data_IF_121547213665
#
_entry.id   IF_121547213665
#
_cell.length_a   1.000
_cell.length_b   1.000
_cell.length_c   1.000
_cell.angle_alpha   90.00
_cell.angle_beta   90.00
_cell.angle_gamma   90.00
#
_symmetry.space_group_name_H-M   'P 1'
#
loop_
_entity.id
_entity.type
_entity.pdbx_description
1 polymer ?
#
# COMPACT_ATOMS: atom_id res chain seq x y z
N UNK A 1 15.54 12.85 9.77
CA UNK A 1 14.84 12.45 8.56
C UNK A 1 15.09 11.70 7.91
N UNK A 2 15.07 9.96 7.50
CA UNK A 2 15.84 9.29 6.81
C UNK A 2 15.51 9.54 5.58
N UNK A 3 16.64 9.38 5.09
CA UNK A 3 17.14 9.66 2.92
C UNK A 3 15.27 8.67 2.55
N UNK A 4 15.04 7.66 2.82
CA UNK A 4 14.15 6.76 2.43
C UNK A 4 12.76 7.80 2.61
N UNK A 5 12.49 8.05 3.62
CA UNK A 5 10.94 9.23 3.83
C UNK A 5 11.16 10.20 3.42
N UNK A 6 12.38 10.73 2.91
CA UNK A 6 12.48 12.21 2.22
C UNK A 6 12.31 12.13 0.80
N UNK A 7 12.79 10.13 0.31
CA UNK A 7 12.50 10.55 -0.99
C UNK A 7 11.24 10.09 -1.45
N UNK A 8 10.43 9.21 -0.33
CA UNK A 8 9.21 9.18 -0.41
C UNK A 8 8.27 10.23 -0.33
N UNK A 9 8.52 10.85 0.53
CA UNK A 9 7.58 12.35 0.12
C UNK A 9 8.18 12.99 -0.88
N UNK A 10 8.59 13.70 -1.05
CA UNK A 10 9.16 14.29 -2.34
C UNK A 10 9.15 13.59 -3.67
N UNK A 11 8.78 12.52 -4.18
CA UNK A 11 8.56 11.57 -5.06
C UNK A 11 6.78 11.94 -4.88
N UNK A 12 6.50 11.32 -3.54
CA UNK A 12 4.84 12.28 -3.13
C UNK A 12 4.35 13.00 -4.13
N UNK A 13 5.21 14.42 -3.42
CA UNK A 13 5.11 15.53 -3.94
C UNK A 13 4.93 15.89 -5.45
N UNK A 14 5.80 15.12 -6.44
CA UNK A 14 6.47 14.57 -7.77
C UNK A 14 5.01 14.52 -8.31
N UNK A 15 4.07 12.98 -7.79
CA UNK A 15 3.60 12.59 -8.26
C UNK A 15 2.03 13.12 -8.24
N UNK A 16 2.00 14.09 -7.26
CA UNK A 16 1.14 15.08 -7.16
C UNK A 16 1.08 16.25 -8.28
N UNK A 17 2.36 17.20 -8.46
CA UNK A 17 2.20 17.54 -9.42
C UNK A 17 2.33 17.19 -11.07
N UNK A 18 2.42 15.92 -10.94
CA UNK A 18 2.11 14.96 -12.42
C UNK A 18 0.65 15.05 -12.87
N UNK A 19 -0.08 14.40 -11.97
CA UNK A 19 -1.59 14.81 -11.85
C UNK A 19 -2.18 15.61 -12.03
N UNK A 20 -1.62 17.12 -11.70
CA UNK A 20 -2.32 18.64 -12.16
C UNK A 20 -1.97 19.35 -13.87
N UNK A 21 -0.55 18.35 -14.10
CA UNK A 21 -0.23 18.77 -15.48
C UNK A 21 -0.90 18.04 -16.37
N UNK A 22 -1.23 18.66 -17.54
CA UNK A 22 -1.44 18.02 -19.17
C UNK A 22 -0.65 17.09 -19.90
N UNK A 23 0.34 17.70 -19.60
CA UNK A 23 1.42 16.89 -20.27
C UNK A 23 1.82 14.92 -19.18
N UNK A 24 1.69 15.05 -18.44
CA UNK A 24 1.36 13.60 -17.83
C UNK A 24 0.82 12.31 -18.00
N UNK A 25 -0.51 12.60 -18.92
CA UNK A 25 -1.34 11.59 -19.00
C UNK A 25 -1.15 10.45 -19.74
N UNK A 26 0.35 10.48 -20.24
CA UNK A 26 0.67 9.69 -21.08
C UNK A 26 1.75 9.24 -21.42
N UNK A 27 2.34 8.92 -19.85
CA UNK A 27 3.47 8.19 -19.77
C UNK A 27 3.16 6.31 -19.38
N UNK A 28 2.69 5.82 -20.18
CA UNK A 28 1.91 4.19 -20.04
C UNK A 28 3.23 3.53 -19.54
N UNK A 29 2.41 3.55 -18.00
CA UNK A 29 3.45 2.01 -17.20
C UNK A 29 3.69 1.03 -18.53
N UNK A 30 4.13 0.40 -18.09
CA UNK A 30 4.86 -0.78 -18.61
C UNK A 30 5.20 -2.42 -17.94
N UNK A 31 5.17 -1.63 -16.96
CA UNK A 31 5.49 -3.30 -15.93
C UNK A 31 4.92 -2.24 -14.89
N UNK A 32 4.83 -3.74 -13.65
CA UNK A 32 4.60 -3.34 -11.58
C UNK A 32 5.71 -2.69 -11.63
N UNK A 33 7.11 -2.41 -12.14
CA UNK A 33 8.55 -1.51 -11.33
C UNK A 33 8.24 -0.42 -11.59
N UNK A 34 6.70 0.11 -12.78
CA UNK A 34 6.66 1.37 -12.77
C UNK A 34 5.64 1.92 -11.85
N UNK A 35 5.12 1.26 -11.35
CA UNK A 35 3.97 1.78 -9.96
C UNK A 35 4.80 2.40 -8.58
N UNK A 36 4.11 3.73 -8.18
CA UNK A 36 4.78 4.19 -7.63
C UNK A 36 5.15 3.62 -5.77
N UNK A 37 6.44 3.15 -5.48
CA UNK A 37 6.58 3.23 -4.49
C UNK A 37 6.47 1.57 -4.09
N UNK A 38 6.48 0.92 -5.50
CA UNK A 38 6.17 -0.66 -5.51
C UNK A 38 7.28 -1.25 -4.72
N UNK A 39 7.12 -2.52 -3.98
CA UNK A 39 7.75 -3.93 -2.98
C UNK A 39 7.31 -4.77 -3.19
N UNK A 40 7.89 -5.64 -4.23
CA UNK A 40 6.96 -7.12 -3.87
C UNK A 40 8.01 -7.62 -2.58
N UNK A 41 6.94 -8.05 -2.00
CA UNK A 41 7.21 -9.27 -0.21
C UNK A 41 7.73 -10.75 -0.94
N UNK A 42 6.91 -11.51 -1.80
CA UNK A 42 6.48 -12.30 -1.86
C UNK A 42 5.85 -12.56 -3.02
N UNK A 43 6.05 -14.23 -3.65
CA UNK A 43 5.59 -14.55 -4.65
C UNK A 43 4.26 -14.22 -4.92
N UNK A 44 3.08 -13.89 -3.73
CA UNK A 44 1.51 -13.93 -3.31
C UNK A 44 1.38 -12.42 -3.06
N UNK A 45 2.82 -11.61 -2.37
CA UNK A 45 1.85 -10.47 -1.78
C UNK A 45 3.07 -9.02 -2.63
N UNK A 46 1.93 -8.00 -2.90
CA UNK A 46 3.12 -7.03 -3.13
C UNK A 46 2.28 -5.81 -2.37
N UNK A 47 3.32 -4.85 -2.16
CA UNK A 47 2.82 -3.56 -1.47
C UNK A 47 3.04 -2.43 -2.34
N UNK A 48 2.31 -1.47 -2.77
CA UNK A 48 3.15 0.33 -3.12
C UNK A 48 2.22 1.13 -2.96
N UNK A 49 2.33 2.43 -3.14
CA UNK A 49 1.44 3.69 -3.31
C UNK A 49 0.36 3.67 -4.64
N UNK A 50 -0.22 4.40 -4.58
CA UNK A 50 -1.44 4.63 -5.56
C UNK A 50 -1.52 3.71 -7.03
N UNK A 51 -1.80 2.47 -7.57
CA UNK A 51 -1.84 2.57 -8.99
C UNK A 51 -2.84 2.90 -10.12
N UNK A 52 -2.45 3.84 -11.07
CA UNK A 52 -3.84 3.94 -12.24
C UNK A 52 -4.38 2.93 -12.25
N UNK A 53 -5.65 3.25 -12.60
CA UNK A 53 -6.43 2.43 -13.49
C UNK A 53 -5.79 1.21 -14.83
N UNK A 54 -4.63 1.89 -15.80
CA UNK A 54 -4.08 1.04 -16.77
C UNK A 54 -2.91 -0.25 -15.73
N UNK A 55 -2.35 0.59 -14.26
CA UNK A 55 -1.45 -0.54 -13.45
C UNK A 55 -2.74 -1.23 -13.05
N UNK A 56 -3.60 -1.42 -12.95
CA UNK A 56 -4.43 -2.11 -12.17
C UNK A 56 -4.62 -3.32 -13.46
N UNK A 57 -4.90 -2.87 -14.20
CA UNK A 57 -4.59 -4.09 -15.06
C UNK A 57 -3.58 -5.47 -15.53
N UNK A 58 -2.47 -3.91 -15.06
CA UNK A 58 -0.65 -5.31 -15.40
C UNK A 58 -0.92 -6.15 -13.92
N UNK A 59 -1.47 -5.24 -12.79
CA UNK A 59 -1.72 -5.92 -11.58
C UNK A 59 -2.42 -7.56 -11.86
N UNK A 60 -3.68 -7.52 -12.89
CA UNK A 60 -4.55 -8.66 -13.26
C UNK A 60 -4.06 -9.35 -13.80
N UNK A 61 -3.09 -8.98 -14.93
CA UNK A 61 -2.25 -9.88 -15.70
C UNK A 61 -1.37 -10.52 -14.99
N UNK A 62 -0.43 -9.67 -14.06
CA UNK A 62 0.54 -10.51 -13.16
C UNK A 62 -0.09 -11.81 -12.30
N UNK A 63 -1.25 -12.01 -12.22
CA UNK A 63 -1.97 -13.08 -11.58
C UNK A 63 -2.73 -12.69 -10.02
N UNK A 64 -2.81 -11.08 -9.84
CA UNK A 64 -2.92 -10.70 -8.27
C UNK A 64 -4.04 -11.23 -8.11
N UNK A 65 -5.29 -11.61 -7.23
CA UNK A 65 -6.31 -11.98 -7.16
C UNK A 65 -6.91 -10.75 -6.36
N UNK A 66 -6.57 -10.22 -5.91
CA UNK A 66 -7.53 -9.27 -4.45
C UNK A 66 -6.49 -7.59 -4.25
N UNK A 67 -6.75 -7.08 -4.42
CA UNK A 67 -6.64 -5.50 -3.89
C UNK A 67 -7.64 -5.40 -2.42
N UNK A 68 -5.98 -4.64 -1.85
CA UNK A 68 -6.55 -4.13 -0.36
C UNK A 68 -5.93 -2.59 -0.61
N UNK A 69 -6.87 -1.92 0.13
CA UNK A 69 -6.51 -0.32 -0.18
C UNK A 69 -7.00 0.26 1.04
N UNK A 70 -5.69 0.93 1.74
CA UNK A 70 -5.67 1.62 3.01
C UNK A 70 -5.61 3.36 3.09
N UNK A 71 -5.96 3.74 1.69
CA UNK A 71 -6.28 4.63 1.48
C UNK A 71 -7.64 5.29 2.21
N UNK A 72 -8.47 6.82 2.46
CA UNK A 72 -9.65 7.38 1.95
C UNK A 72 -9.43 7.88 0.94
N UNK A 73 -10.56 7.51 0.72
CA UNK A 73 -11.33 8.14 -1.01
C UNK A 73 -10.61 9.33 -1.12
N UNK A 74 -10.87 10.38 -0.20
CA UNK A 74 -9.93 11.82 -0.73
C UNK A 74 -8.80 11.96 -0.43
N UNK A 75 -7.99 10.79 -0.71
CA UNK A 75 -6.47 10.76 -0.87
C UNK A 75 -6.25 11.55 -1.80
N UNK A 76 -5.41 12.53 -2.10
CA UNK A 76 -4.84 13.76 -3.07
C UNK A 76 -4.60 12.43 -4.76
N UNK A 77 -4.18 11.77 -4.31
CA UNK A 77 -4.00 10.88 -5.59
C UNK A 77 -5.30 9.31 -5.32
N UNK A 78 -5.86 9.50 -5.15
CA UNK A 78 -7.37 8.43 -5.41
C UNK A 78 -7.90 8.47 -7.16
N UNK A 79 -8.26 7.09 -7.05
CA UNK A 79 -9.00 7.22 -7.87
C UNK A 79 -10.60 7.57 -7.92
N UNK A 80 -11.23 8.30 -8.80
CA UNK A 80 -12.71 8.80 -9.10
C UNK A 80 -13.37 7.41 -8.55
N UNK A 81 -13.10 5.97 -9.27
CA UNK A 81 -14.36 5.21 -9.06
C UNK A 81 -13.20 3.68 -8.82
N UNK A 82 -12.08 3.41 -7.50
CA UNK A 82 -11.25 2.43 -8.02
C UNK A 82 -12.33 0.95 -7.72
N UNK A 83 -13.16 1.12 -6.94
CA UNK A 83 -14.29 -0.17 -6.88
C UNK A 83 -14.82 -0.28 -8.40
N UNK A 84 -15.23 0.33 -8.97
CA UNK A 84 -15.97 -0.21 -10.59
C UNK A 84 -14.75 -0.33 -11.28
N UNK A 85 -13.50 -0.30 -11.30
CA UNK A 85 -12.25 -0.55 -11.92
C UNK A 85 -11.70 -1.83 -11.67
N UNK A 86 -11.41 -2.26 -10.50
CA UNK A 86 -11.33 -3.25 -9.77
C UNK A 86 -12.55 -4.50 -10.49
N UNK A 87 -13.65 -4.23 -9.93
CA UNK A 87 -14.34 -5.04 -10.36
C UNK A 87 -14.67 -5.43 -11.71
N UNK A 88 -14.21 -4.41 -12.71
CA UNK A 88 -14.51 -4.78 -13.98
C UNK A 88 -13.36 -5.28 -14.53
N UNK A 89 -11.97 -5.53 -14.20
CA UNK A 89 -11.08 -6.42 -14.31
C UNK A 89 -11.46 -7.93 -13.13
N UNK A 90 -12.62 -8.15 -12.30
CA UNK A 90 -12.20 -9.20 -11.89
C UNK A 90 -11.38 -9.63 -10.45
N UNK A 91 -10.70 -8.69 -10.29
CA UNK A 91 -10.13 -7.94 -8.77
C UNK A 91 -11.03 -7.98 -7.89
N UNK A 92 -10.47 -9.12 -6.41
CA UNK A 92 -11.63 -8.68 -5.80
C UNK A 92 -10.99 -7.34 -4.48
N UNK A 93 -11.64 -6.27 -3.91
CA UNK A 93 -11.29 -5.20 -3.59
C UNK A 93 -12.27 -4.83 -1.94
N UNK A 94 -10.79 -5.07 -1.19
CA UNK A 94 -11.00 -4.43 0.12
C UNK A 94 -10.97 -3.12 0.66
N UNK A 95 -11.55 -2.52 0.59
CA UNK A 95 -11.11 -0.68 1.21
C UNK A 95 -11.26 -0.93 3.14
N UNK A 96 -10.04 -0.42 3.53
CA UNK A 96 -9.58 -0.11 4.68
C UNK A 96 -9.13 1.11 5.07
N UNK A 97 -10.24 2.07 4.88
CA UNK A 97 -9.48 3.40 4.87
C UNK A 97 -8.73 3.73 6.50
N UNK A 98 -7.92 4.51 6.86
CA UNK A 98 -6.83 4.28 7.56
C UNK A 98 -6.44 6.14 7.64
N UNK A 99 -6.93 6.72 8.54
CA UNK A 99 -6.59 8.05 8.98
C UNK A 99 -5.10 8.04 9.24
N UNK A 100 -4.20 8.59 8.88
CA UNK A 100 -2.46 9.16 8.37
C UNK A 100 -2.21 9.72 9.79
N UNK A 101 -2.90 10.22 10.18
CA UNK A 101 -2.77 11.06 11.49
C UNK A 101 -2.82 10.44 12.98
N UNK A 102 -4.20 9.45 12.64
CA UNK A 102 -4.85 8.68 13.55
C UNK A 102 -4.68 7.21 13.12
N UNK A 103 -3.77 6.40 12.85
CA UNK A 103 -4.34 4.81 12.81
C UNK A 103 -4.65 4.11 14.08
N UNK A 104 -5.70 3.18 13.56
CA UNK A 104 -5.85 2.83 14.59
C UNK A 104 -5.90 1.32 15.07
N UNK A 105 -6.23 0.61 16.14
CA UNK A 105 -6.56 -0.76 16.31
C UNK A 105 -7.30 -1.77 15.65
N UNK A 106 -8.61 -0.75 15.45
CA UNK A 106 -9.68 -1.10 15.11
C UNK A 106 -9.26 -2.00 13.46
N UNK A 107 -8.66 -0.96 12.84
CA UNK A 107 -8.30 -0.83 11.37
C UNK A 107 -7.56 -2.09 10.97
N UNK A 108 -6.27 -2.02 12.13
CA UNK A 108 -5.43 -2.89 12.02
C UNK A 108 -6.41 -4.33 12.33
N UNK A 109 -7.19 -4.57 13.39
CA UNK A 109 -7.69 -5.90 13.34
C UNK A 109 -8.46 -6.17 11.73
N UNK A 110 -9.09 -5.14 11.43
CA UNK A 110 -9.92 -5.08 10.36
C UNK A 110 -8.75 -5.57 9.34
N UNK A 111 -7.45 -5.48 9.20
CA UNK A 111 -6.43 -6.04 7.92
C UNK A 111 -6.33 -7.17 8.15
N UNK A 112 -6.32 -7.33 9.76
CA UNK A 112 -5.59 -8.67 9.87
C UNK A 112 -6.92 -10.02 9.28
N UNK A 113 -7.86 -9.51 9.70
CA UNK A 113 -8.87 -10.21 9.37
C UNK A 113 -9.26 -10.49 7.90
N UNK A 114 -8.77 -9.46 7.05
CA UNK A 114 -8.55 -9.82 5.52
C UNK A 114 -7.31 -10.56 5.29
N UNK A 115 -6.08 -10.25 6.43
CA UNK A 115 -5.08 -10.61 5.19
C UNK A 115 -5.38 -12.31 5.19
N UNK A 116 -6.13 -12.86 6.79
CA UNK A 116 -6.09 -14.35 7.05
C UNK A 116 -7.55 -14.87 5.72
N UNK A 117 -8.65 -13.95 5.62
CA UNK A 117 -9.53 -14.42 4.52
C UNK A 117 -8.83 -14.54 2.90
N UNK A 118 -7.68 -13.87 3.13
CA UNK A 118 -7.71 -13.58 1.52
C UNK A 118 -6.15 -14.89 1.90
N UNK A 119 -5.69 -16.35 2.07
CA UNK A 119 -5.16 -17.04 2.56
C UNK A 119 -5.04 -17.70 1.38
N UNK A 120 -4.40 -17.91 0.89
CA UNK A 120 -4.14 -19.04 -0.96
C UNK A 120 -4.20 -17.82 -2.12
N UNK A 121 -4.24 -16.73 -1.50
CA UNK A 121 -4.37 -15.63 -3.21
C UNK A 121 -3.02 -15.16 -2.63
N UNK A 122 -3.25 -14.09 -4.36
CA UNK A 122 -1.81 -13.36 -4.50
C UNK A 122 -2.65 -12.14 -4.81
N UNK A 123 -1.89 -11.17 -3.24
CA UNK A 123 -2.63 -10.31 -2.78
C UNK A 123 -1.87 -9.00 -3.12
N UNK A 124 -1.94 -7.54 -3.94
CA UNK A 124 -1.76 -6.26 -3.61
C UNK A 124 -2.31 -5.31 -2.56
N UNK A 125 -1.34 -4.71 -1.58
CA UNK A 125 -2.13 -4.30 -0.77
C UNK A 125 -1.29 -2.61 -1.42
N UNK A 126 -1.86 -1.64 -1.02
CA UNK A 126 -1.62 -0.77 -1.41
C UNK A 126 -2.05 0.17 -0.69
N UNK A 127 -2.02 1.66 -0.63
CA UNK A 127 -2.21 3.48 -0.02
C UNK A 127 -1.97 4.05 -0.69
N UNK A 128 -1.97 5.56 -0.19
CA UNK A 128 -1.32 6.42 -1.29
C UNK A 128 0.25 6.31 -1.92
N UNK A 129 1.04 6.21 -0.77
CA UNK A 129 2.15 6.17 -0.99
C UNK A 129 3.14 4.97 -0.57
N UNK A 130 2.64 4.09 -0.15
CA UNK A 130 2.88 2.37 0.54
C UNK A 130 3.49 2.64 2.30
N UNK A 131 3.24 4.51 2.74
CA UNK A 131 3.77 4.58 4.06
C UNK A 131 2.43 3.65 4.81
N UNK A 132 1.21 3.68 4.78
CA UNK A 132 0.30 3.33 5.55
C UNK A 132 0.57 1.24 5.86
N UNK A 133 0.52 0.90 3.96
CA UNK A 133 0.91 -0.57 3.91
C UNK A 133 1.75 -0.76 4.12
N UNK A 134 3.19 -0.51 4.21
CA UNK A 134 4.65 -1.06 4.69
C UNK A 134 3.96 -0.99 5.94
N UNK A 135 3.81 -0.09 6.61
CA UNK A 135 3.35 0.21 8.46
C UNK A 135 2.80 -1.36 8.96
N UNK A 136 1.31 -0.87 8.38
CA UNK A 136 0.52 -2.12 8.79
C UNK A 136 1.01 -4.06 8.33
N UNK A 137 1.87 -3.79 7.52
CA UNK A 137 2.37 -5.22 6.72
C UNK A 137 3.75 -5.18 7.44
N UNK A 138 4.14 -4.46 8.23
CA UNK A 138 5.37 -4.90 9.46
C UNK A 138 4.58 -5.31 10.41
N UNK A 139 3.56 -4.76 11.17
CA UNK A 139 2.96 -5.14 12.63
C UNK A 139 2.25 -6.66 11.88
N UNK A 140 2.23 -6.96 11.11
CA UNK A 140 1.10 -7.89 10.44
C UNK A 140 1.95 -9.41 10.57
N UNK A 141 3.31 -9.09 10.13
CA UNK A 141 4.82 -10.22 10.30
C UNK A 141 5.49 -10.41 11.36
N UNK A 142 5.32 -9.37 12.13
CA UNK A 142 5.99 -9.32 13.46
C UNK A 142 4.89 -9.85 14.82
N UNK A 143 3.75 -9.55 14.32
CA UNK A 143 2.88 -9.59 15.88
C UNK A 143 1.83 -10.73 15.71
N UNK A 144 1.70 -11.15 13.82
CA UNK A 144 0.78 -12.37 13.67
C UNK A 144 1.08 -13.47 13.32
N UNK A 145 2.30 -12.89 12.02
CA UNK A 145 3.07 -14.24 12.00
C UNK A 145 4.25 -14.44 12.12
N UNK A 146 4.55 -14.12 13.20
CA UNK A 146 5.78 -14.25 14.20
C UNK A 146 7.00 -14.38 13.38
N UNK A 147 6.98 -13.38 12.08
CA UNK A 147 8.30 -13.05 11.68
C UNK A 147 9.33 -12.56 12.31
N UNK A 148 10.74 -12.21 11.82
CA UNK A 148 11.67 -11.79 12.21
C UNK A 148 11.56 -10.27 11.79
N UNK A 149 11.80 -9.43 13.18
CA UNK A 149 12.12 -8.03 12.91
C UNK A 149 12.59 -7.71 12.36
N UNK A 150 14.24 -8.20 11.90
CA UNK A 150 14.84 -7.54 10.82
C UNK A 150 14.70 -7.59 9.82
N UNK A 151 14.16 -8.67 9.28
CA UNK A 151 13.51 -8.39 7.63
C UNK A 151 12.41 -7.59 7.48
N UNK A 152 10.83 -7.99 8.59
CA UNK A 152 10.13 -6.96 8.49
C UNK A 152 10.60 -5.81 8.56
N UNK A 153 11.68 -5.84 9.37
CA UNK A 153 12.10 -3.93 9.69
C UNK A 153 12.84 -3.60 8.41
N UNK A 154 13.25 -4.27 7.75
CA UNK A 154 14.15 -3.75 6.58
C UNK A 154 13.53 -3.60 5.41
N UNK A 155 12.15 -4.16 5.01
CA UNK A 155 11.25 -4.01 3.73
C UNK A 155 10.70 -2.74 4.30
N UNK A 156 10.70 -2.77 5.67
CA UNK A 156 9.41 -1.27 5.97
C UNK A 156 9.96 0.12 5.73
N UNK A 157 11.60 -0.31 6.26
CA UNK A 157 12.59 0.74 5.67
C UNK A 157 12.96 1.43 4.52
N UNK A 158 12.70 0.53 3.64
CA UNK A 158 12.64 0.15 2.10
C UNK A 158 11.81 1.67 1.23
N UNK A 159 10.64 1.84 2.37
CA UNK A 159 9.32 2.69 2.21
C UNK A 159 9.67 4.25 2.79
N UNK A 160 10.13 4.05 4.20
CA UNK A 160 9.71 5.22 4.85
C UNK A 160 10.64 4.49 6.39
N UNK A 161 11.01 5.76 7.41
CA UNK A 161 11.11 5.39 8.54
C UNK A 161 10.13 5.71 9.30
N UNK A 162 9.25 4.70 10.34
CA UNK A 162 8.00 5.41 10.98
C UNK A 162 8.17 6.59 12.08
N UNK A 163 7.57 7.37 12.29
CA UNK A 163 8.09 8.51 13.32
C UNK A 163 6.65 8.72 13.72
N UNK A 164 6.48 9.25 15.26
CA UNK A 164 5.52 10.30 15.75
C UNK A 164 4.53 9.04 15.89
N UNK A 165 3.04 9.22 15.71
CA UNK A 165 1.72 8.18 15.94
C UNK A 165 2.15 6.98 15.37
N UNK A 166 2.91 6.94 14.23
CA UNK A 166 3.22 5.60 13.45
C UNK A 166 4.56 4.92 13.95
N UNK A 167 5.38 5.50 14.51
CA UNK A 167 6.22 4.67 15.27
C UNK A 167 5.28 3.93 16.65
N UNK A 168 4.73 4.69 17.40
CA UNK A 168 3.85 4.49 18.46
C UNK A 168 2.78 2.78 17.97
N UNK A 169 2.01 3.15 16.86
CA UNK A 169 1.55 2.79 16.16
C UNK A 169 1.73 0.88 16.07
N UNK A 170 2.89 0.88 15.59
CA UNK A 170 3.98 -0.21 15.05
C UNK A 170 4.66 -1.22 15.96
N UNK A 171 4.60 -0.21 16.99
CA UNK A 171 5.20 -0.92 18.81
C UNK A 171 4.32 -1.23 19.71
N UNK A 172 3.42 -0.84 19.17
CA UNK A 172 1.89 -1.31 20.33
C UNK A 172 1.57 -2.73 20.25
N UNK A 173 2.21 -3.53 21.58
CA UNK A 173 1.47 -4.62 21.22
C UNK A 173 -0.41 -5.02 21.38
N UNK A 174 0.01 -5.84 20.24
CA UNK A 174 -1.80 -6.56 19.82
C UNK A 174 -2.57 -6.91 21.31
N UNK A 175 -3.56 -6.55 21.58
CA UNK A 175 -4.23 -6.86 22.60
C UNK A 175 -4.92 -8.59 21.87
#
# INVERSE_FOLDING_TARGET
MSVNTLKTTSGYLLSLIRKYSPLSAQAKSKSLEDIYNYLPISDRLSTSGQPSEAQFALIKEAGFDSVINLAPHDAENSLADEANTLSELGLRYTHIPVNFVRPSERKFEAFVKCMSESEGEKVWLHCAANMRASAFLFRYRTQVLGEDLEGAGADLQKIWTPLGVWKTFINTPRA
#
